data_IF_651995927451
#
_entry.id   IF_651995927451
#
_cell.length_a   1.000
_cell.length_b   1.000
_cell.length_c   1.000
_cell.angle_alpha   90.00
_cell.angle_beta   90.00
_cell.angle_gamma   90.00
#
_symmetry.space_group_name_H-M   'P 1'
#
loop_
_entity.id
_entity.type
_entity.pdbx_description
1 polymer ?
#
# COMPACT_ATOMS: atom_id res chain seq x y z
N UNK A 1 1.58 -37.28 -1.75
CA UNK A 1 -0.01 -36.88 -3.02
C UNK A 1 0.91 -35.84 -3.71
N UNK A 2 0.83 -36.44 -5.23
CA UNK A 2 1.74 -35.72 -6.31
C UNK A 2 0.95 -34.79 -6.80
N UNK A 3 1.99 -33.63 -7.25
CA UNK A 3 2.03 -32.23 -6.91
C UNK A 3 0.90 -31.66 -7.99
N UNK A 4 -0.24 -31.49 -7.49
CA UNK A 4 -1.41 -30.64 -8.31
C UNK A 4 -1.34 -29.19 -8.14
N UNK A 5 -0.07 -28.97 -8.22
CA UNK A 5 0.14 -27.64 -7.83
C UNK A 5 1.08 -26.51 -9.15
N UNK A 6 0.71 -27.28 -10.68
CA UNK A 6 1.35 -26.54 -11.67
C UNK A 6 0.45 -26.63 -12.90
N UNK A 7 -0.47 -27.26 -12.87
CA UNK A 7 -1.46 -27.53 -14.15
C UNK A 7 -1.93 -25.61 -14.50
N UNK A 8 -2.12 -25.64 -15.45
CA UNK A 8 -2.63 -24.23 -16.24
C UNK A 8 -4.00 -24.50 -15.66
N UNK A 9 -4.73 -23.17 -14.86
CA UNK A 9 -5.96 -23.19 -14.48
C UNK A 9 -7.01 -22.12 -14.94
N UNK A 10 -8.02 -22.09 -15.53
CA UNK A 10 -8.49 -20.98 -16.24
C UNK A 10 -8.99 -20.00 -15.40
N UNK A 11 -9.71 -18.62 -14.91
CA UNK A 11 -9.80 -17.18 -14.39
C UNK A 11 -10.87 -18.35 -13.48
N UNK A 12 -12.10 -18.84 -13.66
CA UNK A 12 -13.04 -19.23 -12.94
C UNK A 12 -12.32 -20.51 -12.03
N UNK A 13 -11.53 -21.12 -12.21
CA UNK A 13 -10.93 -22.70 -11.45
C UNK A 13 -9.78 -21.40 -10.27
N UNK A 14 -9.11 -20.45 -11.11
CA UNK A 14 -8.47 -19.62 -10.27
C UNK A 14 -9.51 -18.82 -8.82
N UNK A 15 -10.36 -18.54 -9.20
CA UNK A 15 -11.30 -17.98 -8.06
C UNK A 15 -11.91 -19.18 -6.96
N UNK A 16 -12.80 -20.00 -7.87
CA UNK A 16 -12.95 -21.19 -7.01
C UNK A 16 -11.65 -21.50 -5.97
N UNK A 17 -10.79 -22.43 -6.39
CA UNK A 17 -9.71 -22.74 -5.84
C UNK A 17 -9.10 -21.28 -4.53
N UNK A 18 -9.20 -20.51 -4.94
CA UNK A 18 -8.85 -19.17 -4.38
C UNK A 18 -10.00 -19.48 -2.88
N UNK A 19 -11.25 -19.35 -2.75
CA UNK A 19 -12.33 -19.51 -2.14
C UNK A 19 -11.91 -20.92 -1.43
N UNK A 20 -11.93 -22.02 -2.22
CA UNK A 20 -11.70 -23.48 -1.07
C UNK A 20 -10.39 -23.17 -0.02
N UNK A 21 -9.24 -23.05 -0.68
CA UNK A 21 -7.76 -22.06 0.15
C UNK A 21 -8.13 -21.25 1.64
N UNK A 22 -9.31 -20.36 0.85
CA UNK A 22 -9.27 -19.38 2.20
C UNK A 22 -10.61 -20.10 3.36
N UNK A 23 -11.52 -20.61 2.83
CA UNK A 23 -12.62 -21.62 3.88
C UNK A 23 -11.42 -22.47 4.37
N UNK A 24 -10.56 -22.95 3.97
CA UNK A 24 -9.78 -23.97 5.01
C UNK A 24 -9.14 -23.68 5.96
N UNK A 25 -8.27 -22.19 5.37
CA UNK A 25 -7.36 -22.07 6.17
C UNK A 25 -7.91 -20.61 7.13
N UNK A 26 -9.38 -19.80 6.42
CA UNK A 26 -9.37 -19.11 7.25
C UNK A 26 -9.12 -18.62 9.02
N UNK A 27 -9.46 -20.25 9.63
CA UNK A 27 -9.64 -19.68 11.33
C UNK A 27 -8.12 -19.60 11.50
N UNK A 28 -7.09 -20.27 10.49
CA UNK A 28 -5.70 -20.34 10.86
C UNK A 28 -5.14 -18.53 10.77
N UNK A 29 -5.60 -18.38 9.66
CA UNK A 29 -5.57 -16.75 9.26
C UNK A 29 -6.08 -15.71 10.38
N UNK A 30 -7.49 -16.37 10.73
CA UNK A 30 -7.86 -15.56 12.24
C UNK A 30 -6.98 -15.92 13.18
N UNK A 31 -6.51 -17.15 13.85
CA UNK A 31 -5.86 -16.90 15.18
C UNK A 31 -4.30 -16.41 14.92
N UNK A 32 -3.82 -16.03 13.80
CA UNK A 32 -2.48 -15.67 13.89
C UNK A 32 -2.69 -14.03 13.81
N UNK A 33 -3.67 -13.22 12.96
CA UNK A 33 -4.21 -11.87 13.17
C UNK A 33 -4.26 -11.81 14.75
N UNK A 34 -5.08 -12.45 15.64
CA UNK A 34 -5.42 -12.32 16.45
C UNK A 34 -4.63 -12.63 17.99
N UNK A 35 -3.63 -13.50 17.61
CA UNK A 35 -2.59 -13.68 18.22
C UNK A 35 -1.80 -12.64 18.35
N UNK A 36 -1.64 -11.66 17.40
CA UNK A 36 -0.88 -10.74 16.89
C UNK A 36 -1.20 -8.94 17.45
N UNK A 37 -3.06 -8.86 17.26
CA UNK A 37 -3.64 -8.28 17.66
C UNK A 37 -3.99 -7.54 18.95
N UNK A 38 -4.65 -8.71 19.21
CA UNK A 38 -5.39 -9.11 20.54
C UNK A 38 -4.43 -8.33 21.50
N UNK A 39 -3.18 -8.53 21.82
CA UNK A 39 -2.35 -7.75 22.93
C UNK A 39 -2.44 -6.34 22.98
N UNK A 40 -2.45 -5.46 21.55
CA UNK A 40 -2.79 -3.94 21.31
C UNK A 40 -3.89 -3.94 21.70
N UNK A 41 -5.17 -4.55 21.51
CA UNK A 41 -6.36 -4.06 21.60
C UNK A 41 -6.69 -4.07 23.13
N UNK A 42 -6.04 -5.26 23.59
CA UNK A 42 -6.36 -5.05 24.96
C UNK A 42 -5.57 -4.25 25.97
N UNK A 43 -4.08 -3.56 25.24
CA UNK A 43 -3.45 -2.72 25.81
C UNK A 43 -4.23 -1.17 25.59
N UNK A 44 -5.04 -1.04 24.49
CA UNK A 44 -5.74 0.14 24.36
C UNK A 44 -7.11 0.64 25.34
N UNK A 45 -7.59 -0.59 25.60
CA UNK A 45 -8.61 -0.98 26.74
C UNK A 45 -8.16 -0.48 28.17
N UNK A 46 -6.90 -1.14 28.52
CA UNK A 46 -6.35 -1.12 30.23
C UNK A 46 -5.60 0.52 30.29
N UNK A 47 -5.18 0.72 29.04
CA UNK A 47 -4.38 2.12 29.01
C UNK A 47 -5.25 3.28 29.01
N UNK A 48 -4.44 4.72 29.58
CA UNK A 48 -5.15 5.74 29.62
C UNK A 48 -5.32 6.25 27.99
N UNK A 49 -6.42 6.87 27.94
CA UNK A 49 -6.37 7.46 26.49
C UNK A 49 -5.19 8.26 25.63
N UNK A 50 -4.13 9.06 26.53
CA UNK A 50 -2.94 9.66 26.77
C UNK A 50 -1.61 8.86 25.97
N UNK A 51 -2.09 7.30 26.40
CA UNK A 51 -1.18 6.11 25.87
C UNK A 51 -1.32 6.00 24.41
N UNK A 52 -3.09 6.33 24.47
CA UNK A 52 -3.59 5.92 22.35
C UNK A 52 -2.33 5.98 21.46
N UNK A 53 -2.49 7.38 21.32
CA UNK A 53 -1.09 7.25 20.08
C UNK A 53 0.26 6.08 19.80
N UNK A 54 0.49 5.74 21.42
CA UNK A 54 1.52 4.82 21.29
C UNK A 54 1.32 3.97 20.93
N UNK A 55 0.33 3.39 21.22
CA UNK A 55 -0.57 1.89 21.44
C UNK A 55 -0.90 1.77 19.41
N UNK A 56 -0.93 2.96 19.26
CA UNK A 56 -1.57 2.39 17.67
C UNK A 56 -0.40 2.96 16.66
N UNK A 57 0.60 3.57 17.21
CA UNK A 57 1.93 3.49 16.28
C UNK A 57 2.52 2.09 16.50
N UNK A 58 2.82 1.54 17.97
CA UNK A 58 3.26 0.08 18.17
C UNK A 58 2.18 -0.95 17.23
N UNK A 59 0.93 -0.81 17.17
CA UNK A 59 0.19 -1.65 16.24
C UNK A 59 -0.06 -1.61 15.21
N UNK A 60 0.51 -0.59 14.56
CA UNK A 60 1.57 -0.20 12.80
C UNK A 60 2.51 -0.67 12.62
N UNK A 61 3.74 -0.83 14.08
CA UNK A 61 4.43 -1.64 13.20
C UNK A 61 4.45 -3.02 12.98
N UNK A 62 3.64 -4.02 13.97
CA UNK A 62 3.16 -5.02 13.92
C UNK A 62 2.78 -5.77 12.68
N UNK A 63 2.03 -4.37 12.10
CA UNK A 63 1.24 -4.93 10.66
C UNK A 63 1.84 -5.53 9.62
N UNK A 64 3.10 -5.33 9.70
CA UNK A 64 3.84 -6.22 8.39
C UNK A 64 4.01 -7.65 9.17
N UNK A 65 4.20 -7.61 9.85
CA UNK A 65 4.47 -9.35 10.44
C UNK A 65 2.79 -10.00 10.38
N UNK A 66 1.96 -9.08 10.85
CA UNK A 66 0.47 -10.39 10.96
C UNK A 66 0.47 -10.19 9.29
N UNK A 67 0.67 -9.91 8.29
CA UNK A 67 0.68 -10.13 6.67
C UNK A 67 1.40 -11.22 6.61
N UNK A 68 2.82 -10.90 6.46
CA UNK A 68 3.95 -11.93 6.53
C UNK A 68 3.55 -13.30 7.34
N UNK A 69 3.00 -13.51 8.26
CA UNK A 69 2.27 -14.92 9.02
C UNK A 69 1.43 -15.31 8.16
N UNK A 70 0.22 -14.73 7.46
CA UNK A 70 -0.38 -15.03 6.51
C UNK A 70 0.23 -15.32 5.00
N UNK A 71 0.88 -14.93 4.83
CA UNK A 71 1.73 -15.21 3.85
C UNK A 71 2.54 -16.24 3.85
N UNK A 72 2.93 -16.63 4.93
CA UNK A 72 3.45 -17.81 5.56
C UNK A 72 2.10 -19.51 4.96
N UNK A 73 1.22 -18.72 5.89
CA UNK A 73 0.14 -20.19 6.57
C UNK A 73 -0.68 -20.48 4.63
N UNK A 74 -0.62 -18.75 4.38
CA UNK A 74 -1.36 -19.61 2.62
C UNK A 74 -0.60 -20.23 1.52
N UNK A 75 0.93 -19.46 1.95
CA UNK A 75 2.00 -20.38 0.87
C UNK A 75 2.42 -21.76 1.58
N UNK A 76 1.68 -21.98 2.34
CA UNK A 76 2.17 -23.52 2.90
C UNK A 76 1.37 -24.35 2.74
N UNK A 77 -0.27 -23.74 3.48
CA UNK A 77 -1.00 -24.69 2.56
C UNK A 77 -1.36 -24.83 1.37
N UNK A 78 -0.79 -23.90 0.24
CA UNK A 78 -1.58 -23.98 -0.79
C UNK A 78 -0.14 -24.92 -1.20
N UNK A 79 1.13 -25.45 -0.81
CA UNK A 79 2.15 -26.88 -1.00
C UNK A 79 1.37 -27.85 -0.07
N UNK A 80 0.11 -27.48 0.25
CA UNK A 80 -0.67 -29.30 0.74
C UNK A 80 0.36 -29.11 2.25
N UNK A 81 1.05 -28.60 3.02
CA UNK A 81 1.58 -28.71 4.21
C UNK A 81 0.37 -28.19 5.04
N UNK A 82 0.67 -28.68 5.98
CA UNK A 82 -0.21 -28.48 7.52
C UNK A 82 0.38 -27.58 8.77
N UNK A 83 1.07 -26.14 8.41
CA UNK A 83 1.86 -25.44 9.13
C UNK A 83 0.71 -25.27 10.26
N UNK A 84 1.53 -25.36 11.73
CA UNK A 84 0.72 -24.71 12.63
C UNK A 84 0.99 -23.56 13.08
N UNK A 85 0.05 -22.58 12.83
CA UNK A 85 0.19 -21.05 13.80
C UNK A 85 1.44 -20.27 14.20
N UNK A 86 1.45 -21.09 15.64
CA UNK A 86 3.17 -21.10 16.23
C UNK A 86 4.21 -21.11 15.52
N UNK A 87 4.28 -22.07 14.64
CA UNK A 87 5.33 -22.01 13.98
C UNK A 87 5.41 -20.94 12.88
N UNK A 88 4.18 -20.38 12.25
CA UNK A 88 4.44 -19.57 11.55
C UNK A 88 4.72 -18.00 12.14
N UNK A 89 4.21 -17.67 13.70
CA UNK A 89 4.28 -16.78 14.17
C UNK A 89 5.76 -16.72 15.03
N UNK A 90 6.49 -18.01 15.33
CA UNK A 90 7.61 -17.25 15.82
C UNK A 90 9.00 -17.68 14.71
N UNK A 91 8.63 -18.21 13.02
CA UNK A 91 9.17 -17.82 12.00
C UNK A 91 8.99 -16.51 11.79
N UNK A 92 8.09 -15.68 11.81
CA UNK A 92 8.26 -14.13 11.19
C UNK A 92 8.56 -13.27 12.11
N UNK A 93 8.58 -13.53 13.93
CA UNK A 93 8.88 -13.00 14.49
C UNK A 93 10.99 -12.86 14.73
N UNK A 94 11.29 -14.29 14.38
CA UNK A 94 12.88 -14.49 13.66
C UNK A 94 13.46 -13.26 12.99
N UNK A 95 12.25 -12.85 11.87
CA UNK A 95 13.04 -12.30 10.81
C UNK A 95 11.91 -10.69 11.62
N UNK A 96 11.81 -10.42 12.42
CA UNK A 96 10.93 -9.19 12.40
C UNK A 96 12.03 -7.83 12.29
N UNK A 97 12.95 -7.49 12.36
CA UNK A 97 13.89 -6.89 12.10
C UNK A 97 13.98 -6.73 10.75
N UNK A 98 14.42 -7.47 9.85
CA UNK A 98 14.67 -7.28 7.86
C UNK A 98 12.80 -7.31 7.38
N UNK A 99 11.90 -7.72 8.09
CA UNK A 99 10.73 -7.18 7.79
C UNK A 99 10.44 -5.78 7.93
N UNK A 100 10.90 -5.10 9.38
CA UNK A 100 10.73 -3.60 9.64
C UNK A 100 11.26 -3.22 8.08
N UNK A 101 12.91 -3.66 7.95
CA UNK A 101 13.57 -2.71 6.96
C UNK A 101 12.68 -2.78 5.69
N UNK A 102 12.51 -4.06 5.22
CA UNK A 102 11.52 -4.25 4.17
C UNK A 102 10.16 -2.98 3.98
N UNK A 103 9.61 -3.06 5.47
CA UNK A 103 8.45 -1.84 5.27
C UNK A 103 9.02 -0.66 5.31
N UNK A 104 10.22 0.01 5.56
CA UNK A 104 10.35 0.76 5.81
C UNK A 104 10.73 1.94 4.03
N UNK A 105 11.79 0.60 3.47
CA UNK A 105 12.33 0.85 2.24
C UNK A 105 10.98 1.12 1.35
N UNK A 106 9.91 0.00 1.53
CA UNK A 106 9.18 0.17 0.58
C UNK A 106 8.23 1.28 1.02
N UNK A 107 7.77 1.90 1.73
CA UNK A 107 7.06 2.83 2.19
C UNK A 107 7.64 4.25 1.60
N UNK A 108 9.24 4.38 1.98
CA UNK A 108 10.12 4.92 1.12
C UNK A 108 10.11 5.53 -0.47
N UNK A 109 9.78 4.31 -0.94
CA UNK A 109 9.59 3.93 -2.42
C UNK A 109 8.41 4.44 -2.86
N UNK A 110 7.33 4.11 -2.10
CA UNK A 110 6.10 4.81 -2.11
C UNK A 110 5.81 5.87 -1.91
N UNK A 111 6.44 6.36 -1.05
CA UNK A 111 6.70 7.91 -0.12
C UNK A 111 7.28 8.78 -1.95
N UNK A 112 8.20 8.76 -2.36
CA UNK A 112 8.95 9.07 -3.65
C UNK A 112 8.42 9.33 -4.84
N UNK A 113 8.23 7.85 -4.77
CA UNK A 113 7.41 7.36 -6.11
C UNK A 113 5.90 8.66 -6.39
N UNK A 114 4.96 8.49 -5.49
CA UNK A 114 4.01 9.72 -4.75
C UNK A 114 4.10 10.59 -5.43
N UNK A 115 5.31 11.62 -4.89
CA UNK A 115 6.17 12.99 -4.35
C UNK A 115 6.38 13.33 -6.00
N UNK A 116 6.97 12.59 -6.70
CA UNK A 116 7.88 12.43 -8.07
C UNK A 116 6.37 12.83 -9.09
N UNK A 117 5.35 12.02 -8.32
CA UNK A 117 4.14 12.05 -9.88
C UNK A 117 3.13 13.15 -9.08
N UNK A 118 2.55 13.79 -8.03
CA UNK A 118 2.04 14.60 -7.51
C UNK A 118 2.51 15.79 -7.67
N UNK A 119 4.05 16.23 -7.57
CA UNK A 119 4.24 17.66 -7.55
C UNK A 119 4.65 17.94 -9.33
N UNK A 120 5.01 17.20 -10.15
CA UNK A 120 4.69 16.90 -11.73
C UNK A 120 3.36 17.91 -11.93
N UNK A 121 2.30 16.86 -11.26
CA UNK A 121 0.76 16.75 -11.55
C UNK A 121 0.65 18.26 -11.24
N UNK A 122 0.87 18.74 -10.38
CA UNK A 122 0.20 20.02 -10.15
C UNK A 122 1.01 21.58 -11.16
N UNK A 123 2.53 20.80 -11.25
CA UNK A 123 2.78 21.71 -11.86
C UNK A 123 2.25 22.12 -13.57
N UNK A 124 2.33 20.62 -14.05
CA UNK A 124 1.32 20.98 -15.02
C UNK A 124 -0.05 21.19 -15.09
N UNK A 125 -0.82 20.98 -14.40
CA UNK A 125 -1.76 21.81 -14.08
C UNK A 125 -1.95 22.96 -13.66
N UNK A 126 -0.99 23.83 -12.74
CA UNK A 126 -0.79 25.61 -13.29
C UNK A 126 -0.10 25.43 -14.71
N UNK A 127 0.67 24.94 -15.09
CA UNK A 127 1.13 25.67 -16.38
C UNK A 127 -0.29 25.55 -17.68
N UNK A 128 -0.91 24.21 -17.53
CA UNK A 128 -2.09 24.41 -18.71
C UNK A 128 -3.44 25.16 -17.78
N UNK A 129 -3.55 25.57 -17.09
CA UNK A 129 -4.96 25.92 -16.49
C UNK A 129 -5.59 27.14 -17.01
N UNK A 130 -4.70 28.12 -17.91
CA UNK A 130 -5.01 29.44 -18.56
C UNK A 130 -5.18 29.05 -20.02
N UNK A 131 -5.38 27.57 -20.50
CA UNK A 131 -5.28 26.79 -22.34
C UNK A 131 -6.11 27.08 -22.17
N UNK A 132 -7.41 26.39 -22.16
CA UNK A 132 -8.67 26.68 -22.72
C UNK A 132 -9.29 27.96 -22.64
N UNK A 133 -8.62 29.23 -21.78
CA UNK A 133 -9.50 30.92 -21.64
C UNK A 133 -8.99 30.98 -23.03
N UNK A 134 -7.36 30.63 -23.34
CA UNK A 134 -6.82 31.40 -24.07
C UNK A 134 -7.45 31.10 -25.43
N UNK A 135 -7.69 29.93 -25.17
CA UNK A 135 -8.27 28.95 -26.97
C UNK A 135 -9.64 29.48 -26.94
N UNK A 136 -10.16 29.71 -26.49
CA UNK A 136 -11.58 30.27 -26.19
C UNK A 136 -11.90 31.71 -26.13
N UNK A 137 -11.12 32.57 -25.88
CA UNK A 137 -11.06 34.30 -26.26
C UNK A 137 -10.29 34.22 -26.66
N UNK A 138 -9.08 33.88 -27.36
CA UNK A 138 -8.33 34.30 -28.36
C UNK A 138 -8.20 33.63 -29.66
N UNK A 139 -8.69 32.63 -29.75
CA UNK A 139 -9.32 31.92 -31.18
C UNK A 139 -7.39 31.19 -31.32
N UNK A 140 -7.19 30.82 -30.66
CA UNK A 140 -5.75 30.53 -30.88
C UNK A 140 -5.59 28.59 -30.87
N UNK A 141 -5.30 28.00 -31.57
CA UNK A 141 -4.39 26.88 -31.46
C UNK A 141 -4.25 26.34 -30.40
N UNK A 142 -4.22 24.97 -29.83
CA UNK A 142 -4.07 24.29 -28.83
C UNK A 142 -2.57 24.26 -28.84
N UNK A 143 -1.14 24.26 -29.51
CA UNK A 143 -0.08 24.49 -29.37
C UNK A 143 0.75 26.12 -29.03
N UNK A 144 -0.27 27.03 -29.55
CA UNK A 144 0.06 28.58 -29.44
C UNK A 144 -0.64 28.67 -28.35
N UNK A 145 -1.66 28.29 -27.76
CA UNK A 145 -2.54 28.60 -26.04
C UNK A 145 -1.57 28.04 -25.11
N UNK A 146 -1.12 27.32 -25.22
CA UNK A 146 0.35 26.17 -24.31
C UNK A 146 1.39 26.82 -24.38
N UNK A 147 2.14 27.24 -25.46
CA UNK A 147 3.21 28.49 -25.17
C UNK A 147 2.98 30.13 -24.45
N UNK A 148 1.69 30.30 -24.92
CA UNK A 148 1.46 31.58 -24.29
C UNK A 148 1.08 31.22 -22.38
N UNK A 149 0.35 30.44 -22.29
CA UNK A 149 -0.35 29.86 -20.75
C UNK A 149 1.62 29.69 -19.93
N UNK A 150 2.35 29.35 -20.40
CA UNK A 150 3.46 29.16 -19.93
C UNK A 150 4.88 30.42 -19.77
N UNK A 151 4.36 31.73 -20.46
CA UNK A 151 4.64 32.87 -19.68
C UNK A 151 4.67 33.28 -18.70
N UNK A 152 2.94 33.05 -18.39
CA UNK A 152 2.94 34.14 -17.07
C UNK A 152 3.65 34.04 -15.71
N UNK A 153 4.30 33.22 -15.62
CA UNK A 153 5.51 33.10 -14.78
C UNK A 153 6.60 34.25 -14.86
N UNK A 154 6.95 35.06 -16.16
CA UNK A 154 7.65 35.67 -16.12
C UNK A 154 7.16 37.29 -16.95
N UNK A 155 5.63 37.49 -15.80
CA UNK A 155 5.21 38.68 -16.33
C UNK A 155 5.41 39.76 -14.97
N UNK A 156 6.58 39.24 -14.41
CA UNK A 156 6.42 39.95 -13.32
C UNK A 156 7.59 41.16 -13.38
N UNK A 157 7.97 41.55 -14.09
CA UNK A 157 9.33 42.53 -14.81
C UNK A 157 8.44 44.09 -15.14
N UNK A 158 7.52 43.68 -15.46
CA UNK A 158 6.90 45.39 -15.71
C UNK A 158 5.84 46.15 -15.25
N UNK A 159 5.39 45.65 -13.76
CA UNK A 159 4.47 46.38 -13.19
C UNK A 159 5.08 47.35 -12.21
N UNK A 160 6.36 47.84 -12.21
CA UNK A 160 6.45 48.75 -11.61
C UNK A 160 7.54 49.40 -12.54
N UNK A 161 6.91 50.36 -12.83
CA UNK A 161 6.74 51.85 -13.66
C UNK A 161 5.89 52.96 -13.37
#
# INVERSE_FOLDING_TARGET
MPSSALRPRSATELIDASFQLLRQIYPQCVMAMAAIFVPFIVLRIVLPESMAPMVNLASQLFQPLALAAIILLVSNSYLGGGMLVSTAIGAVLSRFGALMLVSFIQGFLILFGVLLLIVPGFIAFAWTFAMPQAVMLEGMTASKAFARSRDWPRIRSYAFC
#
